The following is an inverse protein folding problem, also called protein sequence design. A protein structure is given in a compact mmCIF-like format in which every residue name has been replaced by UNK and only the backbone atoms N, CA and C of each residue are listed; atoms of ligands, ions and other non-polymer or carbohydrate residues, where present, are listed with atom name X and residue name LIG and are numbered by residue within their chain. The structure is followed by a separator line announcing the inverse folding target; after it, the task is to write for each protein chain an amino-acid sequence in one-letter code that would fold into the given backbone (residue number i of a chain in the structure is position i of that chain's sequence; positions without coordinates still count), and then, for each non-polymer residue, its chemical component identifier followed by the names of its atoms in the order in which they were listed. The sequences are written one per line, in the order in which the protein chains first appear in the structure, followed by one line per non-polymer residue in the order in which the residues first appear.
data_IF_554190264334
#
_entry.id   IF_554190264334
#
_cell.length_a   1.000
_cell.length_b   1.000
_cell.length_c   1.000
_cell.angle_alpha   90.00
_cell.angle_beta   90.00
_cell.angle_gamma   90.00
#
_symmetry.space_group_name_H-M   'P 1'
#
loop_
_entity.id
_entity.type
_entity.pdbx_description
1 polymer ?
#
# COMPACT_ATOMS: atom_id res chain seq x y z
N UNK A 1 -7.18 -31.55 -5.35
CA UNK A 1 -7.41 -29.86 -5.07
C UNK A 1 -7.73 -29.75 -4.20
N UNK A 2 -7.96 -29.68 -2.48
CA UNK A 2 -8.84 -29.05 -1.64
C UNK A 2 -8.56 -27.32 -1.85
N UNK A 3 -9.73 -26.84 -2.28
CA UNK A 3 -9.80 -25.60 -3.05
C UNK A 3 -8.84 -24.88 -2.03
N UNK A 4 -7.76 -24.31 -2.42
CA UNK A 4 -7.04 -23.08 -2.13
C UNK A 4 -8.18 -21.91 -1.87
N UNK A 5 -8.62 -21.22 -0.57
CA UNK A 5 -9.56 -20.36 -0.76
C UNK A 5 -8.96 -19.16 -0.78
N UNK A 6 -8.01 -19.05 -0.51
CA UNK A 6 -7.34 -17.93 -1.42
C UNK A 6 -7.29 -17.70 -2.65
N UNK A 7 -6.95 -18.46 -3.56
CA UNK A 7 -7.26 -18.42 -5.11
C UNK A 7 -8.31 -18.21 -5.91
N UNK A 8 -9.64 -18.43 -4.90
CA UNK A 8 -10.73 -17.45 -5.23
C UNK A 8 -10.90 -16.17 -5.44
N UNK A 9 -10.11 -15.43 -4.64
CA UNK A 9 -10.09 -14.04 -4.62
C UNK A 9 -9.44 -13.61 -5.27
N UNK A 10 -8.03 -14.54 -5.76
CA UNK A 10 -7.54 -13.45 -6.58
C UNK A 10 -8.15 -13.83 -8.16
N UNK A 11 -8.32 -14.64 -8.40
CA UNK A 11 -9.13 -14.70 -9.87
C UNK A 11 -10.45 -13.96 -10.07
N UNK A 12 -10.96 -13.53 -8.69
CA UNK A 12 -11.87 -12.96 -9.08
C UNK A 12 -11.16 -11.20 -9.15
N UNK A 13 -10.06 -10.79 -8.61
CA UNK A 13 -9.50 -9.69 -8.84
C UNK A 13 -8.94 -9.69 -10.39
N UNK A 14 -8.79 -11.27 -10.83
CA UNK A 14 -8.11 -10.90 -12.70
C UNK A 14 -9.24 -10.16 -13.53
N UNK A 15 -10.16 -11.49 -12.66
CA UNK A 15 -11.88 -11.45 -13.80
C UNK A 15 -11.79 -10.08 -14.14
N UNK A 16 -11.91 -9.02 -12.62
CA UNK A 16 -12.69 -7.80 -12.71
C UNK A 16 -11.84 -7.33 -13.81
N UNK A 17 -10.67 -7.36 -13.30
CA UNK A 17 -9.60 -6.61 -14.60
C UNK A 17 -9.91 -7.12 -16.00
N UNK A 18 -9.72 -8.19 -16.01
CA UNK A 18 -9.65 -8.63 -17.86
C UNK A 18 -11.40 -7.93 -18.34
N UNK A 19 -12.35 -7.56 -17.96
CA UNK A 19 -13.60 -7.03 -18.13
C UNK A 19 -13.20 -5.49 -17.72
N UNK A 20 -12.38 -4.77 -17.85
CA UNK A 20 -11.76 -3.45 -17.65
C UNK A 20 -13.36 -2.70 -16.52
N UNK A 21 -13.26 -3.57 -15.39
CA UNK A 21 -14.22 -3.02 -14.53
C UNK A 21 -12.82 -2.34 -13.70
N UNK A 22 -11.50 -2.87 -12.99
CA UNK A 22 -10.29 -2.00 -12.76
C UNK A 22 -9.50 -1.99 -13.71
N UNK A 23 -8.53 -0.94 -13.80
CA UNK A 23 -8.01 -0.84 -14.37
C UNK A 23 -6.36 -0.05 -14.44
N UNK A 24 -6.42 0.40 -13.34
CA UNK A 24 -5.14 1.20 -12.16
C UNK A 24 -4.69 -0.32 -11.33
N UNK A 25 -5.78 -1.07 -10.87
CA UNK A 25 -5.12 -1.90 -9.75
C UNK A 25 -5.99 -3.20 -9.79
N UNK A 26 -5.16 -4.21 -9.06
CA UNK A 26 -6.51 -5.58 -8.72
C UNK A 26 -6.91 -5.29 -7.46
N UNK A 27 -8.21 -5.44 -6.98
CA UNK A 27 -9.15 -5.63 -6.44
C UNK A 27 -8.68 -5.96 -5.35
N UNK A 28 -8.06 -5.74 -3.77
CA UNK A 28 -8.13 -6.50 -2.80
C UNK A 28 -9.65 -7.02 -1.82
N UNK A 29 -10.16 -7.80 -2.63
CA UNK A 29 -11.34 -8.54 -2.22
C UNK A 29 -11.01 -9.10 -0.75
N UNK A 30 -10.10 -9.90 -0.42
CA UNK A 30 -9.86 -10.46 1.10
C UNK A 30 -10.24 -8.94 1.98
N UNK A 31 -9.55 -7.87 1.52
CA UNK A 31 -9.76 -6.61 2.98
C UNK A 31 -11.30 -6.16 2.72
N UNK A 32 -12.13 -6.40 2.00
CA UNK A 32 -13.17 -6.09 1.67
C UNK A 32 -14.48 -6.78 2.37
N UNK A 33 -13.75 -8.05 1.81
CA UNK A 33 -14.82 -9.09 2.70
C UNK A 33 -14.44 -9.89 3.88
N UNK A 34 -13.36 -8.74 4.47
CA UNK A 34 -12.97 -8.78 6.34
C UNK A 34 -13.68 -7.67 7.09
N UNK A 35 -14.57 -6.84 6.51
CA UNK A 35 -15.23 -5.73 6.76
C UNK A 35 -17.20 -6.55 6.93
N UNK A 36 -17.01 -7.84 6.13
CA UNK A 36 -18.23 -8.01 6.46
C UNK A 36 -18.78 -8.64 7.28
N UNK A 37 -19.90 -8.58 7.73
CA UNK A 37 -20.01 -9.17 9.37
C UNK A 37 -20.05 -11.03 9.32
N UNK A 38 -19.66 -11.61 10.01
CA UNK A 38 -19.78 -13.18 9.93
C UNK A 38 -20.35 -13.99 9.52
N UNK A 39 -21.19 -13.45 10.57
CA UNK A 39 -22.85 -14.33 10.25
C UNK A 39 -23.50 -14.17 9.21
N UNK A 40 -23.20 -13.34 8.43
CA UNK A 40 -23.32 -13.35 6.99
C UNK A 40 -22.70 -13.95 5.85
N UNK A 41 -21.50 -14.02 6.08
CA UNK A 41 -20.45 -14.67 5.40
C UNK A 41 -20.62 -16.74 5.47
N UNK A 42 -21.21 -16.94 6.50
CA UNK A 42 -21.13 -18.40 6.96
C UNK A 42 -22.20 -18.82 6.34
N UNK A 43 -23.47 -17.80 6.01
CA UNK A 43 -24.85 -18.36 5.06
C UNK A 43 -24.70 -19.32 3.84
N UNK A 44 -25.22 -20.00 4.08
CA UNK A 44 -25.15 -20.97 2.57
C UNK A 44 -25.98 -20.72 1.48
N UNK A 45 -26.99 -19.81 2.06
CA UNK A 45 -27.64 -19.40 0.96
C UNK A 45 -27.40 -18.61 -0.20
N UNK A 46 -27.28 -19.34 -1.58
CA UNK A 46 -27.05 -18.27 -1.91
C UNK A 46 -26.83 -16.86 -3.17
N UNK A 47 -28.38 -16.65 -2.30
CA UNK A 47 -28.86 -15.04 -2.54
C UNK A 47 -27.29 -13.94 -1.58
N UNK A 48 -27.69 -14.76 0.16
CA UNK A 48 -26.64 -14.13 0.84
C UNK A 48 -25.57 -14.26 0.55
N UNK A 49 -25.05 -15.40 -0.10
CA UNK A 49 -23.75 -15.10 -0.60
C UNK A 49 -23.10 -14.26 -1.75
N UNK A 50 -24.62 -13.97 -2.98
CA UNK A 50 -24.15 -13.36 -3.64
C UNK A 50 -24.24 -11.70 -3.14
N UNK A 51 -24.77 -11.37 -2.19
CA UNK A 51 -25.26 -10.34 -1.14
C UNK A 51 -23.72 -9.86 -0.53
N UNK A 52 -23.31 -10.86 0.19
CA UNK A 52 -21.94 -10.57 0.45
C UNK A 52 -21.08 -10.62 -0.19
N UNK A 53 -20.42 -11.04 -1.38
CA UNK A 53 -19.61 -10.78 -2.92
C UNK A 53 -19.80 -9.01 -3.08
N UNK A 54 -21.00 -9.07 -3.25
CA UNK A 54 -21.18 -7.33 -3.71
C UNK A 54 -20.58 -6.22 -2.84
N UNK A 55 -21.19 -6.57 -1.60
CA UNK A 55 -20.72 -5.50 -0.47
C UNK A 55 -19.59 -5.96 -0.20
N UNK A 56 -18.66 -6.97 -0.19
CA UNK A 56 -17.18 -6.93 -0.16
C UNK A 56 -16.37 -6.42 -0.84
N UNK A 57 -17.00 -6.34 -2.07
CA UNK A 57 -16.30 -5.59 -3.63
C UNK A 57 -16.68 -4.15 -3.50
N UNK A 58 -17.81 -3.55 -2.82
CA UNK A 58 -18.11 -2.23 -2.30
C UNK A 58 -16.93 -1.82 -1.33
N UNK A 59 -16.84 -2.56 -0.45
CA UNK A 59 -16.18 -2.54 0.98
C UNK A 59 -14.44 -2.49 0.38
N UNK A 60 -14.37 -3.18 -0.32
CA UNK A 60 -12.87 -3.13 -0.79
C UNK A 60 -12.53 -1.28 -1.68
N UNK A 61 -13.11 -1.23 -2.74
CA UNK A 61 -13.36 -0.18 -3.47
C UNK A 61 -12.97 1.40 -2.57
N UNK A 62 -14.17 1.35 -1.36
CA UNK A 62 -13.98 2.45 -0.16
C UNK A 62 -12.52 2.64 0.41
N UNK A 63 -12.03 1.31 0.96
CA UNK A 63 -10.65 0.87 1.19
C UNK A 63 -9.79 1.47 0.71
N UNK A 64 -10.00 1.28 -0.97
CA UNK A 64 -8.89 1.68 -1.59
C UNK A 64 -8.83 3.29 -2.03
N UNK A 65 -10.07 3.37 -2.36
CA UNK A 65 -10.05 5.00 -2.36
C UNK A 65 -9.56 5.46 -0.97
N UNK A 66 -10.30 5.57 -0.12
CA UNK A 66 -9.54 6.25 1.68
C UNK A 66 -7.93 5.77 1.74
N UNK A 67 -7.33 4.67 1.06
CA UNK A 67 -5.65 4.73 1.23
C UNK A 67 -4.93 5.31 -0.16
N UNK A 68 -5.70 5.40 -1.26
CA UNK A 68 -5.51 6.22 -2.46
C UNK A 68 -5.36 7.81 -1.63
N UNK A 69 -6.51 8.11 -1.13
CA UNK A 69 -6.51 9.51 -0.63
C UNK A 69 -5.51 10.39 0.64
N UNK A 70 -5.65 9.14 0.99
CA UNK A 70 -4.20 9.20 2.60
C UNK A 70 -2.42 9.64 1.92
N UNK A 71 -2.66 8.65 0.64
CA UNK A 71 -1.03 8.36 0.01
C UNK A 71 -0.70 9.64 -1.01
N UNK A 72 -1.94 10.23 -1.63
CA UNK A 72 -1.86 11.38 -2.60
C UNK A 72 -2.04 12.71 -1.31
N UNK A 73 -2.22 12.72 -0.03
CA UNK A 73 -2.04 13.89 0.85
C UNK A 73 -0.83 13.65 1.28
N UNK A 74 -0.04 12.61 2.05
CA UNK A 74 1.46 12.17 2.15
C UNK A 74 1.91 12.41 0.99
N UNK A 75 2.15 12.43 -0.12
CA UNK A 75 2.80 13.19 -1.32
C UNK A 75 3.13 14.68 -1.17
N UNK A 76 1.74 15.17 -1.14
CA UNK A 76 1.76 16.19 -1.32
C UNK A 76 2.87 17.51 -0.53
N UNK A 77 2.61 16.44 0.91
CA UNK A 77 3.47 17.12 2.63
C UNK A 77 4.93 16.34 2.20
N UNK A 78 4.91 15.18 1.43
CA UNK A 78 6.75 15.56 1.26
C UNK A 78 7.13 15.70 0.13
N UNK A 79 6.28 15.99 -0.60
CA UNK A 79 6.88 16.88 -2.16
C UNK A 79 7.28 18.05 -1.45
N UNK A 80 6.82 19.31 -0.70
CA UNK A 80 7.37 20.51 -0.12
C UNK A 80 8.37 20.58 0.35
N UNK A 81 8.69 19.00 0.80
CA UNK A 81 9.96 18.95 2.03
C UNK A 81 11.12 18.82 1.02
N UNK A 82 10.76 18.64 -0.15
CA UNK A 82 11.83 18.76 -1.50
C UNK A 82 11.98 20.02 -2.22
N UNK A 83 10.88 20.65 -2.23
CA UNK A 83 11.09 21.54 -3.02
C UNK A 83 12.01 22.55 -2.51
N UNK A 84 12.87 23.39 -3.15
CA UNK A 84 14.09 24.11 -3.18
C UNK A 84 15.44 23.67 -3.30
N UNK A 85 15.19 22.19 -2.48
CA UNK A 85 16.55 21.40 -2.53
C UNK A 85 17.32 21.68 -3.74
N UNK A 86 18.59 21.40 -3.37
CA UNK A 86 20.02 21.49 -4.35
C UNK A 86 19.54 20.55 -5.61
N UNK A 87 20.33 20.39 -6.89
CA UNK A 87 19.74 19.33 -8.05
C UNK A 87 20.53 18.30 -7.73
N UNK A 88 21.51 18.24 -7.05
CA UNK A 88 22.06 16.86 -6.56
C UNK A 88 21.71 16.28 -5.63
N UNK A 89 20.40 16.58 -4.66
CA UNK A 89 19.54 15.65 -3.80
C UNK A 89 19.11 14.34 -4.32
N UNK A 90 19.25 13.62 -2.97
CA UNK A 90 18.68 11.93 -3.87
C UNK A 90 17.27 12.19 -2.53
N UNK A 91 16.81 13.69 -2.16
CA UNK A 91 15.69 13.09 -1.65
C UNK A 91 14.18 13.35 -2.29
N UNK A 92 14.15 13.56 -3.65
CA UNK A 92 12.82 13.40 -4.38
C UNK A 92 12.87 12.37 -4.56
N UNK A 93 13.90 11.50 -4.90
CA UNK A 93 13.74 10.00 -5.51
C UNK A 93 13.50 9.08 -3.70
N UNK A 94 13.56 9.43 -2.83
CA UNK A 94 13.03 8.62 -1.77
C UNK A 94 12.25 9.51 -1.31
N UNK A 95 11.49 10.35 -1.24
CA UNK A 95 10.10 10.82 -1.73
C UNK A 95 9.36 9.50 -2.01
N UNK A 96 9.63 9.72 -4.11
CA UNK A 96 8.69 8.76 -4.96
C UNK A 96 9.43 6.96 -4.36
N UNK A 97 9.92 6.63 -3.86
CA UNK A 97 10.58 5.32 -3.16
C UNK A 97 9.89 5.41 -2.12
N UNK A 98 9.31 5.90 -0.98
CA UNK A 98 8.72 5.74 -0.11
C UNK A 98 7.41 5.71 -0.19
N UNK A 99 6.92 6.47 -1.50
CA UNK A 99 5.19 6.41 -1.31
C UNK A 99 5.17 4.87 -1.96
N UNK A 100 5.97 4.59 -2.94
CA UNK A 100 5.96 3.41 -3.40
C UNK A 100 5.54 2.10 -2.72
N UNK A 101 6.65 2.45 -1.30
CA UNK A 101 6.95 0.94 -0.57
C UNK A 101 6.31 1.54 0.41
N UNK A 102 5.55 0.75 1.01
CA UNK A 102 5.03 0.86 2.60
C UNK A 102 6.13 0.48 3.68
N UNK A 103 7.26 0.74 3.37
CA UNK A 103 8.53 0.18 4.68
C UNK A 103 9.51 0.23 4.03
N UNK A 104 10.32 1.11 3.76
CA UNK A 104 11.68 1.18 3.48
C UNK A 104 12.68 1.04 4.55
N UNK A 105 13.72 0.38 4.27
CA UNK A 105 15.07 0.32 5.36
C UNK A 105 16.22 0.84 4.53
N UNK A 106 17.16 1.20 4.95
CA UNK A 106 18.65 1.79 5.15
C UNK A 106 18.90 1.36 4.06
N UNK A 107 19.20 -0.21 3.90
CA UNK A 107 19.90 -1.22 2.68
C UNK A 107 18.63 -0.86 1.57
N UNK A 108 17.62 -0.62 1.27
CA UNK A 108 16.81 -0.43 0.57
C UNK A 108 17.57 0.56 -0.48
N UNK A 109 17.91 1.69 0.79
CA UNK A 109 17.66 3.18 0.25
C UNK A 109 18.39 3.34 -0.60
N UNK A 110 20.24 2.65 0.19
CA UNK A 110 21.11 2.99 -0.11
C UNK A 110 21.26 2.19 -1.66
N UNK A 111 20.62 1.08 -1.90
CA UNK A 111 20.47 0.52 -3.12
C UNK A 111 20.02 1.09 -4.18
N UNK A 112 18.77 1.58 -3.93
CA UNK A 112 18.00 2.29 -4.86
C UNK A 112 18.62 3.70 -5.13
N UNK A 113 19.06 4.31 -4.59
CA UNK A 113 19.40 5.73 -4.50
C UNK A 113 20.94 5.71 -4.72
N UNK A 114 22.20 4.33 -4.68
CA UNK A 114 23.31 4.59 -4.81
C UNK A 114 24.62 5.25 -4.17
N UNK A 115 23.75 5.55 -2.83
CA UNK A 115 24.05 6.23 -1.30
C UNK A 115 24.71 5.44 -0.43
N UNK A 116 25.74 5.89 0.56
CA UNK A 116 26.13 5.30 1.42
C UNK A 116 25.21 4.65 2.07
N UNK A 117 25.08 3.95 3.80
CA UNK A 117 24.40 3.69 4.33
C UNK A 117 23.91 4.71 5.38
N UNK A 118 24.90 5.35 5.58
CA UNK A 118 24.92 6.60 6.73
C UNK A 118 24.20 7.47 5.98
N UNK A 119 24.58 7.97 4.54
CA UNK A 119 23.31 9.11 3.80
C UNK A 119 21.90 8.59 3.82
N UNK A 120 21.69 7.39 3.51
CA UNK A 120 20.65 7.24 3.38
C UNK A 120 19.63 7.33 4.52
N UNK A 121 20.68 7.03 6.53
CA UNK A 121 19.54 7.51 7.48
C UNK A 121 19.53 8.82 7.58
N UNK A 122 20.60 9.90 7.10
CA UNK A 122 20.24 11.44 6.80
C UNK A 122 19.41 11.56 6.01
N UNK A 123 19.29 11.15 4.81
CA UNK A 123 18.48 11.67 4.09
C UNK A 123 16.85 11.04 4.41
N UNK A 124 16.76 9.90 5.01
CA UNK A 124 15.42 9.48 6.05
C UNK A 124 14.86 10.17 7.20
N UNK A 125 15.93 10.72 7.58
CA UNK A 125 15.72 12.06 9.10
C UNK A 125 15.30 13.55 8.01
N UNK A 126 15.95 13.26 7.20
CA UNK A 126 15.72 14.88 6.30
C UNK A 126 14.34 15.05 5.45
N UNK A 127 13.99 13.93 5.21
CA UNK A 127 12.39 14.01 4.51
C UNK A 127 10.97 14.08 5.93
N UNK A 128 11.78 13.36 6.85
CA UNK A 128 10.81 13.13 8.13
C UNK A 128 10.19 12.01 7.84
N UNK A 129 10.74 11.15 7.19
CA UNK A 129 9.69 9.63 7.63
C UNK A 129 9.55 9.29 8.98
N UNK A 130 8.79 8.32 9.14
CA UNK A 130 8.29 7.72 10.18
C UNK A 130 9.29 6.40 10.57
N UNK A 131 9.79 6.52 12.02
CA UNK A 131 10.35 5.05 12.23
C UNK A 131 9.87 4.26 12.47
N UNK A 132 9.46 2.90 11.70
CA UNK A 132 8.51 1.70 12.20
C UNK A 132 8.94 0.89 13.30
N UNK A 133 10.45 0.83 13.74
CA UNK A 133 10.96 -0.15 14.31
C UNK A 133 11.44 0.61 15.46
N UNK A 134 11.49 1.28 15.95
CA UNK A 134 12.23 1.88 17.21
C UNK A 134 13.36 1.23 18.16
N UNK A 135 14.21 1.14 17.18
CA UNK A 135 15.28 0.26 17.36
C UNK A 135 16.79 1.17 16.55
N UNK A 136 17.86 1.07 17.38
CA UNK A 136 19.17 1.58 16.64
C UNK A 136 19.85 1.19 15.57
N UNK A 137 19.43 -0.10 15.37
CA UNK A 137 20.04 -1.17 14.20
C UNK A 137 18.94 -1.14 13.43
N UNK A 138 18.60 -1.65 12.08
CA UNK A 138 18.50 -2.37 10.82
C UNK A 138 16.64 -1.16 11.27
N UNK A 139 17.13 -0.11 10.95
CA UNK A 139 15.97 0.75 10.79
C UNK A 139 15.03 0.69 9.57
N UNK A 140 13.65 0.79 9.97
CA UNK A 140 12.86 1.13 8.75
C UNK A 140 12.15 1.97 8.81
N UNK A 141 11.58 2.76 7.74
CA UNK A 141 11.04 3.70 7.93
C UNK A 141 8.94 3.51 6.96
N UNK A 142 8.31 4.41 7.73
CA UNK A 142 7.34 4.47 6.53
C UNK A 142 6.85 6.11 6.30
N UNK A 143 5.57 5.91 5.17
CA UNK A 143 5.15 7.40 5.20
C UNK A 143 4.00 7.78 6.52
N UNK A 144 4.12 9.17 7.19
CA UNK A 144 3.45 9.52 7.83
C UNK A 144 2.29 9.08 8.07
#
# INVERSE_FOLDING_TARGET
MQAQAWLGRLLCADLLRSRAKTRAHLTCLAAGLKAVPQEKRWKRDPVIRLEVVLQGLAEAANAGLKEHDRLFTTYGRLDRRTDGRRSNSKLPQLRDLAISSPIVTSSLISARLGVTPRAALMLAQDLGLREATGRKRYRAWSVP
#
